data_IF_881549283897
#
_entry.id   IF_881549283897
#
_cell.length_a   1.000
_cell.length_b   1.000
_cell.length_c   1.000
_cell.angle_alpha   90.00
_cell.angle_beta   90.00
_cell.angle_gamma   90.00
#
_symmetry.space_group_name_H-M   'P 1'
#
loop_
_entity.id
_entity.type
_entity.pdbx_description
1 polymer ?
#
# COMPACT_ATOMS: atom_id res chain seq x y z
N UNK A 1 17.56 8.02 -13.43
CA UNK A 1 16.56 6.81 -12.12
C UNK A 1 16.90 4.97 -12.58
N UNK A 2 17.51 4.40 -11.80
CA UNK A 2 17.14 3.28 -12.29
C UNK A 2 15.98 2.16 -12.01
N UNK A 3 15.50 1.86 -13.44
CA UNK A 3 14.50 0.62 -13.74
C UNK A 3 14.42 0.05 -12.64
N UNK A 4 15.12 -0.70 -11.63
CA UNK A 4 14.96 -2.02 -10.67
C UNK A 4 14.49 -1.25 -9.65
N UNK A 5 14.39 -0.06 -9.27
CA UNK A 5 14.20 0.58 -8.34
C UNK A 5 12.57 0.85 -8.18
N UNK A 6 12.05 0.27 -9.20
CA UNK A 6 10.53 0.41 -9.55
C UNK A 6 9.55 -1.06 -10.20
N UNK A 7 10.22 -1.76 -9.97
CA UNK A 7 9.90 -3.23 -10.09
C UNK A 7 8.63 -3.20 -9.17
N UNK A 8 7.70 -3.90 -9.59
CA UNK A 8 6.05 -3.86 -9.29
C UNK A 8 5.35 -5.72 -9.40
N UNK A 9 5.45 -5.90 -8.47
CA UNK A 9 4.41 -6.98 -8.18
C UNK A 9 3.71 -7.22 -7.20
N UNK A 10 2.24 -7.87 -7.60
CA UNK A 10 0.63 -7.52 -6.85
C UNK A 10 1.11 -9.36 -6.01
N UNK A 11 0.16 -9.12 -4.74
CA UNK A 11 0.08 -10.25 -4.03
C UNK A 11 -1.45 -9.94 -4.00
N UNK A 12 -1.85 -11.28 -4.25
CA UNK A 12 -3.41 -10.88 -4.04
C UNK A 12 -4.20 -10.85 -2.53
N UNK A 13 -3.45 -11.68 -1.93
CA UNK A 13 -3.66 -11.46 -0.40
C UNK A 13 -3.27 -11.74 0.55
N UNK A 14 -3.20 -10.75 1.64
CA UNK A 14 -1.50 -10.85 2.80
C UNK A 14 -1.80 -12.18 3.26
N UNK A 15 -2.91 -12.95 3.68
CA UNK A 15 -2.91 -14.37 4.53
C UNK A 15 -2.40 -15.55 3.65
N UNK A 16 -2.27 -15.23 2.51
CA UNK A 16 -2.11 -16.33 1.49
C UNK A 16 -0.38 -16.46 1.58
N UNK A 17 0.66 -15.45 1.72
CA UNK A 17 2.12 -15.50 1.28
C UNK A 17 2.80 -15.67 2.82
N UNK A 18 3.45 -16.32 2.45
CA UNK A 18 4.78 -16.17 3.15
C UNK A 18 6.08 -15.74 1.68
N UNK A 19 5.95 -14.36 2.44
CA UNK A 19 6.61 -13.47 1.40
C UNK A 19 7.92 -12.62 2.10
N UNK A 20 9.28 -13.41 1.63
CA UNK A 20 10.57 -12.87 2.08
C UNK A 20 10.76 -11.45 2.43
N UNK A 21 9.33 -10.06 1.98
CA UNK A 21 9.67 -8.99 2.30
C UNK A 21 9.12 -9.16 3.54
N UNK A 22 7.95 -9.59 3.82
CA UNK A 22 7.18 -9.94 5.08
C UNK A 22 8.17 -10.15 6.16
N UNK A 23 8.85 -11.48 6.16
CA UNK A 23 10.14 -11.53 6.84
C UNK A 23 10.56 -10.76 7.30
N UNK A 24 11.33 -9.88 6.23
CA UNK A 24 12.79 -9.02 6.14
C UNK A 24 12.47 -7.80 7.06
N UNK A 25 11.09 -7.72 6.88
CA UNK A 25 10.55 -5.89 7.66
C UNK A 25 9.75 -6.46 8.86
N UNK A 26 9.19 -7.71 9.36
CA UNK A 26 8.79 -8.12 11.01
C UNK A 26 7.36 -8.00 10.32
N UNK A 27 6.37 -7.89 9.37
CA UNK A 27 5.37 -7.43 8.92
C UNK A 27 4.20 -8.66 9.45
N UNK A 28 3.23 -7.60 10.79
CA UNK A 28 2.46 -9.05 11.23
C UNK A 28 1.05 -8.26 10.75
N UNK A 29 0.45 -9.16 9.80
CA UNK A 29 -1.05 -9.11 9.89
C UNK A 29 -2.44 -9.36 11.02
N UNK A 30 -3.14 -9.07 11.63
CA UNK A 30 -3.76 -9.03 12.81
C UNK A 30 -5.56 -8.71 12.07
N UNK A 31 -6.13 -10.07 11.58
CA UNK A 31 -7.66 -10.03 10.92
C UNK A 31 -8.38 -8.65 11.82
N UNK A 32 -9.37 -7.99 11.75
CA UNK A 32 -9.73 -6.89 12.44
C UNK A 32 -11.60 -7.21 11.95
N UNK A 33 -11.93 -7.15 10.76
CA UNK A 33 -13.01 -7.57 10.34
C UNK A 33 -12.91 -7.13 8.54
N UNK A 34 -14.28 -7.39 8.13
CA UNK A 34 -15.20 -7.70 6.92
C UNK A 34 -16.40 -6.81 6.66
N UNK A 35 -16.20 -6.40 5.83
CA UNK A 35 -17.52 -5.61 4.86
C UNK A 35 -17.98 -6.75 4.80
N UNK A 36 -19.53 -6.82 4.12
CA UNK A 36 -20.83 -7.93 3.65
C UNK A 36 -20.83 -8.43 2.65
N UNK A 37 -20.11 -7.67 1.46
CA UNK A 37 -19.56 -8.28 0.45
C UNK A 37 -18.23 -7.52 -0.37
N UNK A 38 -17.00 -7.98 0.68
CA UNK A 38 -16.06 -7.37 0.31
C UNK A 38 -14.59 -7.52 1.39
N UNK A 39 -13.41 -7.81 0.96
CA UNK A 39 -12.47 -8.29 1.54
C UNK A 39 -12.00 -8.09 3.07
N UNK A 40 -11.68 -8.98 3.96
CA UNK A 40 -11.09 -8.82 5.04
C UNK A 40 -10.24 -7.87 5.17
N UNK A 41 -10.36 -7.00 6.01
CA UNK A 41 -9.45 -5.50 6.89
C UNK A 41 -8.38 -6.19 8.03
N UNK A 42 -7.29 -5.35 7.72
CA UNK A 42 -6.28 -5.57 9.05
C UNK A 42 -5.67 -5.04 9.58
N UNK A 43 -5.62 -4.83 11.01
CA UNK A 43 -4.34 -4.38 11.49
C UNK A 43 -3.03 -4.79 11.05
N UNK A 44 -1.64 -3.80 10.99
CA UNK A 44 -0.65 -4.24 10.45
C UNK A 44 0.30 -3.51 11.57
N UNK A 45 1.16 -4.22 11.88
CA UNK A 45 2.54 -4.05 12.32
C UNK A 45 3.94 -4.24 11.39
N UNK A 46 4.72 -3.32 11.59
CA UNK A 46 6.01 -3.19 10.82
C UNK A 46 7.00 -2.81 11.95
N UNK A 47 8.28 -4.05 11.96
CA UNK A 47 9.09 -4.16 13.23
C UNK A 47 7.96 -3.44 14.54
N UNK A 48 7.18 -4.08 14.63
CA UNK A 48 6.29 -3.77 16.01
C UNK A 48 5.66 -2.90 16.38
N UNK A 49 6.34 -2.01 15.87
CA UNK A 49 5.36 -0.25 15.80
C UNK A 49 3.61 -0.78 14.48
N UNK A 50 2.90 -0.24 14.90
CA UNK A 50 1.42 -0.62 14.61
C UNK A 50 0.86 0.92 13.51
N UNK A 51 0.38 0.35 12.19
CA UNK A 51 -0.06 1.37 11.39
C UNK A 51 -1.20 1.96 12.26
N UNK A 52 -1.62 3.25 12.18
CA UNK A 52 -2.99 4.37 12.63
C UNK A 52 -3.94 3.92 11.81
N UNK A 53 -3.69 2.85 10.92
CA UNK A 53 -5.01 3.19 9.96
C UNK A 53 -5.01 1.37 9.61
N UNK A 54 -6.60 0.93 9.21
CA UNK A 54 -6.28 -0.62 9.02
C UNK A 54 -6.19 -0.51 7.66
N UNK A 55 -5.86 -1.94 6.93
CA UNK A 55 -5.59 -2.08 5.30
C UNK A 55 -6.70 -3.51 4.61
N UNK A 56 -7.12 -2.95 3.65
CA UNK A 56 -7.48 -4.29 2.82
C UNK A 56 -5.94 -5.35 3.32
N UNK A 57 -7.02 -7.08 2.84
CA UNK A 57 -5.94 -7.50 2.76
C UNK A 57 -5.44 -7.97 1.44
N UNK A 58 -6.09 -7.22 -0.04
CA UNK A 58 -5.82 -7.79 -0.84
C UNK A 58 -5.16 -6.47 -1.73
N UNK A 59 -4.51 -6.98 -2.55
CA UNK A 59 -3.61 -6.38 -3.70
C UNK A 59 -2.45 -5.79 -3.21
N UNK A 60 -1.84 -6.05 -2.06
CA UNK A 60 -0.58 -5.38 -1.96
C UNK A 60 0.20 -5.54 -2.74
N UNK A 61 0.60 -4.58 -3.28
CA UNK A 61 1.61 -3.92 -4.61
C UNK A 61 2.97 -3.76 -3.76
N UNK A 62 4.00 -4.39 -4.21
CA UNK A 62 5.44 -4.09 -4.06
C UNK A 62 6.26 -3.67 -4.96
N UNK A 63 6.77 -2.23 -4.55
CA UNK A 63 7.43 -1.62 -5.12
C UNK A 63 8.92 -1.31 -5.21
N UNK A 64 9.70 -1.98 -6.19
CA UNK A 64 11.13 -2.05 -5.74
C UNK A 64 11.37 -3.14 -4.48
N UNK A 65 12.38 -2.78 -3.79
CA UNK A 65 12.33 -3.87 -2.41
C UNK A 65 12.14 -3.32 -0.96
N UNK A 66 11.67 -1.89 -1.06
CA UNK A 66 11.11 -1.90 -0.10
C UNK A 66 10.01 -1.22 0.23
N UNK A 67 9.32 -0.42 -0.70
CA UNK A 67 7.98 0.44 -0.63
C UNK A 67 6.88 -0.72 -1.30
N UNK A 68 4.98 -0.53 -0.42
CA UNK A 68 4.18 -0.97 -0.85
C UNK A 68 3.38 0.07 -0.93
N UNK A 69 2.23 -0.02 -1.88
CA UNK A 69 1.05 0.18 -1.96
C UNK A 69 0.01 -0.57 -1.26
N UNK A 70 -1.00 0.14 -0.63
CA UNK A 70 -2.23 -0.62 -0.08
C UNK A 70 -3.46 -0.40 0.12
N UNK A 71 -4.66 -0.76 0.12
CA UNK A 71 -5.91 0.16 -0.02
C UNK A 71 -5.89 -0.20 1.11
N UNK A 72 -6.35 1.16 1.96
CA UNK A 72 -6.14 1.70 3.45
C UNK A 72 -7.86 2.37 3.90
N UNK A 73 -8.24 2.29 5.24
CA UNK A 73 -9.29 3.00 5.93
C UNK A 73 -9.07 3.35 7.25
N UNK A 74 -10.07 3.99 7.54
CA UNK A 74 -9.53 4.74 8.99
C UNK A 74 -10.14 3.25 10.15
N UNK A 75 -9.15 3.25 10.90
CA UNK A 75 -9.48 2.13 11.78
C UNK A 75 -11.62 1.81 12.43
N UNK A 76 -12.22 0.99 12.55
CA UNK A 76 -12.97 0.61 12.96
C UNK A 76 -14.00 1.37 11.86
N UNK A 77 -13.75 1.34 10.45
CA UNK A 77 -14.45 1.61 9.39
C UNK A 77 -14.19 0.95 8.43
N UNK A 78 -14.52 1.10 7.41
CA UNK A 78 -14.72 0.59 5.33
C UNK A 78 -14.53 1.36 4.50
N UNK A 79 -14.70 2.51 4.92
CA UNK A 79 -14.91 3.50 3.54
C UNK A 79 -14.73 4.62 4.48
N UNK A 80 -14.16 5.97 3.82
CA UNK A 80 -13.86 6.04 2.45
C UNK A 80 -12.14 4.79 2.23
N UNK A 81 -12.16 4.61 1.11
CA UNK A 81 -10.48 3.97 1.29
C UNK A 81 -9.66 4.92 0.26
N UNK A 82 -8.86 5.10 1.08
CA UNK A 82 -7.82 5.61 0.39
C UNK A 82 -6.26 4.77 0.48
N UNK A 83 -5.58 4.84 -0.89
CA UNK A 83 -4.13 4.57 -1.23
C UNK A 83 -3.13 4.75 -0.45
N UNK A 84 -2.26 3.61 0.33
CA UNK A 84 -1.00 4.65 1.09
C UNK A 84 -0.22 3.88 0.41
N UNK A 85 0.81 5.23 0.58
CA UNK A 85 2.28 3.97 0.26
C UNK A 85 2.81 4.25 1.49
N UNK A 86 3.98 2.78 1.70
CA UNK A 86 4.57 2.65 3.02
C UNK A 86 5.94 2.13 2.16
N UNK A 87 6.62 3.05 3.24
CA UNK A 87 7.89 2.66 2.97
C UNK A 87 8.96 1.74 4.22
N UNK A 88 9.29 0.73 4.11
CA UNK A 88 9.65 -0.34 4.88
C UNK A 88 10.91 -0.41 5.28
N UNK A 89 11.84 0.54 4.62
CA UNK A 89 13.27 0.73 4.78
C UNK A 89 12.96 2.27 5.93
N UNK A 90 12.67 2.71 5.91
CA UNK A 90 12.47 4.13 6.58
C UNK A 90 11.54 4.17 7.50
N UNK A 91 10.47 3.34 7.75
CA UNK A 91 9.80 3.27 8.47
C UNK A 91 8.27 4.20 8.97
N UNK A 92 8.04 4.98 7.11
CA UNK A 92 7.53 6.08 6.85
C UNK A 92 6.53 5.54 5.79
N UNK A 93 5.69 6.26 5.95
CA UNK A 93 4.11 6.40 5.27
C UNK A 93 3.59 7.51 4.68
N UNK A 94 2.42 7.56 3.61
CA UNK A 94 1.82 8.49 2.94
C UNK A 94 0.91 8.64 1.87
N UNK A 95 -0.01 8.95 2.52
CA UNK A 95 -1.75 8.97 2.04
C UNK A 95 -1.91 9.85 0.52
N UNK A 96 -2.31 8.95 0.19
CA UNK A 96 -2.66 9.80 -1.36
C UNK A 96 -3.84 10.63 -1.71
N UNK A 97 -4.77 10.27 -0.35
CA UNK A 97 -6.41 10.94 0.18
C UNK A 97 -7.29 10.23 -1.14
N UNK A 98 -7.12 9.93 -2.12
CA UNK A 98 -7.76 9.52 -3.03
C UNK A 98 -7.15 7.83 -3.30
N UNK A 99 -8.29 6.81 -3.95
CA UNK A 99 -8.07 5.40 -3.86
C UNK A 99 -7.87 5.11 -5.39
N UNK A 100 -6.74 4.96 -5.13
CA UNK A 100 -5.70 3.98 -6.09
C UNK A 100 -5.52 2.49 -6.40
N UNK A 101 -5.95 1.79 -7.35
CA UNK A 101 -5.83 -0.08 -7.36
C UNK A 101 -4.79 -0.05 -8.66
N UNK A 102 -3.97 0.76 -9.24
CA UNK A 102 -2.83 0.28 -10.11
C UNK A 102 -2.15 1.35 -10.02
N UNK A 103 -0.42 0.81 -10.13
CA UNK A 103 0.78 1.83 -10.55
C UNK A 103 1.60 1.10 -11.35
N UNK A 104 2.16 2.30 -12.33
CA UNK A 104 2.78 1.47 -13.26
C UNK A 104 4.36 2.69 -13.50
N UNK A 105 5.15 2.20 -13.92
CA UNK A 105 6.57 3.11 -14.37
C UNK A 105 6.30 3.43 -15.90
N UNK A 106 5.77 4.73 -16.08
CA UNK A 106 6.16 5.06 -17.65
C UNK A 106 6.74 6.53 -18.14
N UNK A 107 7.46 6.59 -19.41
CA UNK A 107 7.78 7.89 -19.41
C UNK A 107 9.03 8.36 -18.09
N UNK A 108 9.40 7.33 -17.65
CA UNK A 108 10.24 8.19 -16.42
C UNK A 108 9.99 8.58 -15.06
N UNK A 109 8.23 8.36 -15.30
CA UNK A 109 7.23 8.75 -14.38
C UNK A 109 6.13 7.70 -13.58
N UNK A 110 5.87 8.07 -12.42
CA UNK A 110 4.90 6.87 -11.68
C UNK A 110 3.48 7.82 -12.25
N UNK A 111 2.89 6.57 -12.58
CA UNK A 111 1.40 6.95 -13.27
C UNK A 111 0.54 5.77 -12.34
N UNK A 112 -0.71 6.16 -11.62
CA UNK A 112 -1.23 5.98 -10.79
C UNK A 112 -2.66 6.10 -11.01
N UNK A 113 -3.99 5.01 -11.07
CA UNK A 113 -5.09 4.64 -12.02
C UNK A 113 -5.81 4.56 -10.73
N UNK A 114 -7.32 4.01 -11.30
CA UNK A 114 -8.50 3.72 -10.20
C UNK A 114 -8.98 2.96 -11.52
N UNK A 115 -9.74 1.40 -11.81
CA UNK A 115 -10.15 0.97 -12.70
C UNK A 115 -11.58 0.71 -12.15
N UNK A 116 -12.08 1.20 -10.93
CA UNK A 116 -13.13 0.67 -10.01
C UNK A 116 -14.21 1.61 -10.82
N UNK A 117 -13.06 2.91 -10.36
CA UNK A 117 -14.31 4.11 -9.49
C UNK A 117 -13.62 5.46 -10.86
N UNK A 118 -13.94 6.28 -11.20
CA UNK A 118 -13.76 7.64 -12.10
C UNK A 118 -13.02 8.40 -10.97
N UNK A 119 -11.77 8.67 -10.97
CA UNK A 119 -10.71 9.85 -10.69
C UNK A 119 -9.74 10.04 -11.76
N UNK A 120 -9.35 11.39 -11.55
CA UNK A 120 -8.26 12.09 -12.25
C UNK A 120 -6.96 11.03 -11.91
N UNK A 121 -6.03 10.54 -13.12
CA UNK A 121 -4.96 9.86 -12.99
C UNK A 121 -3.91 10.89 -12.26
N UNK A 122 -3.12 10.13 -10.97
CA UNK A 122 -1.99 10.66 -10.24
C UNK A 122 -0.68 10.52 -10.96
N UNK A 123 0.11 11.44 -11.51
CA UNK A 123 1.40 11.49 -11.90
C UNK A 123 2.20 11.73 -11.14
N UNK A 124 3.56 10.90 -10.53
CA UNK A 124 4.44 11.65 -10.01
C UNK A 124 5.72 11.44 -10.60
N UNK A 125 6.71 12.21 -10.23
CA UNK A 125 8.08 12.31 -10.87
C UNK A 125 9.26 11.09 -9.99
N UNK A 126 8.96 11.54 -9.27
CA UNK A 126 9.26 10.61 -8.03
C UNK A 126 8.24 10.27 -6.46
N UNK A 127 8.55 9.26 -5.71
CA UNK A 127 8.53 8.92 -4.57
C UNK A 127 8.81 10.21 -3.88
N UNK A 128 9.76 11.27 -3.96
CA UNK A 128 10.09 12.04 -3.09
C UNK A 128 9.17 13.47 -3.08
N UNK A 129 8.38 13.21 -3.73
CA UNK A 129 7.19 14.09 -3.47
C UNK A 129 5.76 13.63 -3.17
N UNK A 130 5.76 13.12 -2.17
CA UNK A 130 5.13 12.47 -0.85
C UNK A 130 5.16 13.15 0.26
N UNK A 131 4.46 13.66 0.84
CA UNK A 131 4.23 13.86 2.25
C UNK A 131 4.12 13.07 2.90
N UNK A 132 5.60 12.32 3.34
CA UNK A 132 5.92 11.04 4.46
C UNK A 132 5.57 11.55 6.23
N UNK A 133 5.25 10.54 6.52
CA UNK A 133 5.04 10.75 8.31
C UNK A 133 5.75 9.52 8.59
N UNK A 134 6.20 9.33 9.46
CA UNK A 134 7.04 8.46 10.55
C UNK A 134 5.87 7.58 11.22
N UNK A 135 6.36 6.29 11.57
CA UNK A 135 6.09 5.25 11.74
C UNK A 135 6.05 5.59 13.40
#
# INVERSE_FOLDING_TARGET
>A
MNAENYRISKLPYIENASNKIMEKYKIKAQYETEPPHGDAIYSISIKDKVLPFWIYGRDVTFIGDSKIMVESVQCKTWDPIETMIIDLENEVYASLKDWYTDISFVNNRLELTNQVVKIEKLILNSFDELQWIAL
#
